data_IF_701430574704
#
_entry.id   IF_701430574704
#
_cell.length_a   1.000
_cell.length_b   1.000
_cell.length_c   1.000
_cell.angle_alpha   90.00
_cell.angle_beta   90.00
_cell.angle_gamma   90.00
#
_symmetry.space_group_name_H-M   'P 1'
#
loop_
_entity.id
_entity.type
_entity.pdbx_description
1 polymer ?
#
# COMPACT_ATOMS: atom_id res chain seq x y z
N UNK A 1 -17.37 -0.02 -3.23
CA UNK A 1 -16.94 1.43 -4.25
C UNK A 1 -15.70 1.58 -3.53
N UNK A 2 -14.49 0.78 -3.82
CA UNK A 2 -13.18 1.07 -2.84
C UNK A 2 -12.24 2.51 -3.31
N UNK A 3 -11.95 3.04 -2.20
CA UNK A 3 -11.01 3.76 -3.26
C UNK A 3 -9.83 3.48 -3.41
N UNK A 4 -8.75 3.71 -4.54
CA UNK A 4 -7.56 3.12 -4.26
C UNK A 4 -6.73 4.55 -3.45
N UNK A 5 -6.16 3.69 -2.09
CA UNK A 5 -5.47 4.60 -1.72
C UNK A 5 -3.77 4.17 -1.44
N UNK A 6 -2.86 4.51 -1.64
CA UNK A 6 -1.53 4.33 -1.16
C UNK A 6 -1.96 3.82 0.04
N UNK A 7 -1.13 2.32 0.39
CA UNK A 7 -0.97 2.19 1.52
C UNK A 7 0.83 1.27 1.43
N UNK A 8 1.41 1.23 3.07
CA UNK A 8 2.96 1.10 3.07
C UNK A 8 3.23 -0.59 3.36
N UNK A 9 4.09 -0.89 2.61
CA UNK A 9 4.23 -2.78 2.74
C UNK A 9 5.18 -2.41 4.15
N UNK A 10 4.43 -3.44 5.12
CA UNK A 10 5.43 -3.81 6.25
C UNK A 10 5.95 -5.18 5.93
N UNK A 11 5.36 -6.05 5.65
CA UNK A 11 5.68 -7.45 5.29
C UNK A 11 5.46 -8.02 4.14
N UNK A 12 6.43 -8.86 3.73
CA UNK A 12 6.57 -9.83 2.39
C UNK A 12 6.48 -11.30 2.78
N UNK A 13 5.61 -11.91 1.93
CA UNK A 13 5.55 -13.30 2.29
C UNK A 13 5.60 -13.79 0.79
N UNK A 14 6.67 -14.49 0.55
CA UNK A 14 7.07 -15.69 -0.68
C UNK A 14 6.10 -16.60 -0.90
N UNK A 15 6.10 -16.79 -1.94
CA UNK A 15 4.81 -18.06 -2.74
C UNK A 15 5.80 -19.67 -1.94
N UNK A 16 5.04 -20.30 -1.75
CA UNK A 16 5.02 -21.62 -0.95
C UNK A 16 4.13 -22.35 -0.82
N UNK A 17 4.31 -23.45 0.15
CA UNK A 17 2.81 -24.55 -0.03
C UNK A 17 1.44 -23.87 0.64
N UNK A 18 1.59 -23.16 1.15
CA UNK A 18 0.14 -21.91 1.51
C UNK A 18 -0.38 -20.97 0.94
N UNK A 19 0.54 -20.41 -0.19
CA UNK A 19 0.15 -19.80 -0.86
C UNK A 19 1.13 -19.73 -2.36
N UNK A 20 0.11 -20.71 -3.28
CA UNK A 20 0.44 -20.96 -4.61
C UNK A 20 0.55 -20.53 -5.67
N UNK A 21 0.72 -19.26 -5.78
CA UNK A 21 1.34 -18.28 -6.96
C UNK A 21 1.38 -17.25 -7.22
N UNK A 22 1.73 -16.65 -6.18
CA UNK A 22 2.32 -15.36 -5.91
C UNK A 22 2.64 -14.72 -4.60
N UNK A 23 3.41 -13.71 -4.21
CA UNK A 23 3.97 -12.74 -2.99
C UNK A 23 2.82 -12.14 -2.39
N UNK A 24 2.40 -12.54 -0.99
CA UNK A 24 1.55 -11.48 -0.26
C UNK A 24 2.20 -10.73 0.39
N UNK A 25 1.43 -9.20 0.84
CA UNK A 25 1.93 -8.22 1.63
C UNK A 25 1.21 -8.21 2.67
N UNK A 26 1.61 -7.43 3.47
CA UNK A 26 0.96 -7.15 5.04
C UNK A 26 1.05 -5.40 4.80
N UNK A 27 0.41 -4.89 4.44
CA UNK A 27 0.20 -3.91 3.86
C UNK A 27 -0.87 -2.94 4.78
N UNK A 28 -0.31 -1.50 5.39
CA UNK A 28 -0.82 -0.55 6.12
C UNK A 28 -1.43 0.45 5.90
N UNK A 29 -2.98 0.94 6.00
CA UNK A 29 -3.05 1.89 5.54
C UNK A 29 -4.09 2.88 6.84
N UNK A 30 -2.84 3.84 7.62
CA UNK A 30 -3.43 4.60 8.60
C UNK A 30 -3.47 3.80 9.80
N UNK A 31 -3.10 2.36 10.35
CA UNK A 31 -3.12 2.35 11.16
C UNK A 31 -4.18 0.31 10.55
N UNK A 32 -5.08 0.13 9.27
CA UNK A 32 -5.35 -0.75 8.91
C UNK A 32 -4.67 -1.39 8.49
N UNK A 33 -4.17 -3.03 9.20
CA UNK A 33 -3.05 -4.05 8.49
C UNK A 33 -4.29 -4.72 7.30
N UNK A 34 -4.14 -4.98 6.20
CA UNK A 34 -5.15 -5.65 5.13
C UNK A 34 -3.34 -6.42 4.26
N UNK A 35 -3.88 -7.70 4.02
CA UNK A 35 -3.45 -8.96 3.28
C UNK A 35 -3.34 -8.02 1.51
N UNK A 36 -2.41 -7.83 1.18
CA UNK A 36 -2.23 -7.73 -0.29
C UNK A 36 -1.59 -7.97 -1.32
N UNK A 37 -2.32 -9.06 -2.56
CA UNK A 37 -1.62 -10.12 -3.45
C UNK A 37 -0.31 -8.80 -4.42
N UNK A 38 0.35 -9.50 -4.40
CA UNK A 38 2.00 -8.52 -5.53
C UNK A 38 1.81 -8.68 -6.07
N UNK A 39 1.17 -9.68 -6.85
CA UNK A 39 1.21 -10.19 -8.37
C UNK A 39 1.47 -9.09 -9.82
N UNK A 40 1.15 -8.14 -9.28
CA UNK A 40 1.70 -7.55 -10.43
C UNK A 40 2.80 -6.21 -10.34
N UNK A 41 3.24 -6.31 -8.93
CA UNK A 41 3.95 -5.43 -8.16
C UNK A 41 5.45 -6.74 -7.69
N UNK A 42 5.61 -7.12 -8.48
CA UNK A 42 6.99 -8.29 -7.88
C UNK A 42 7.96 -7.93 -7.56
N UNK A 43 8.78 -6.15 -7.75
CA UNK A 43 9.32 -5.77 -7.12
C UNK A 43 9.55 -4.89 -5.98
N UNK A 44 8.16 -4.99 -6.10
CA UNK A 44 7.70 -4.44 -4.20
C UNK A 44 8.10 -4.51 -3.12
N UNK A 45 8.80 -3.84 -2.40
CA UNK A 45 9.53 -4.20 -0.82
C UNK A 45 8.95 -3.69 0.51
N UNK A 46 9.62 -4.44 1.44
CA UNK A 46 9.09 -3.75 2.74
C UNK A 46 9.95 -2.45 2.77
N UNK A 47 9.00 -1.43 3.43
CA UNK A 47 8.69 0.01 3.34
C UNK A 47 8.34 1.03 1.96
N UNK A 48 8.06 0.48 0.73
CA UNK A 48 7.41 0.89 -0.45
C UNK A 48 6.17 1.24 0.14
N UNK A 49 5.53 2.32 -0.85
CA UNK A 49 4.36 2.51 -0.63
C UNK A 49 3.70 2.01 -2.03
N UNK A 50 2.51 1.44 -1.77
CA UNK A 50 1.84 0.67 -3.22
C UNK A 50 0.28 1.15 -3.02
N UNK A 51 -0.18 1.05 -4.40
CA UNK A 51 -1.43 1.59 -4.95
C UNK A 51 -2.50 0.25 -5.17
N UNK A 52 -3.41 0.44 -4.39
CA UNK A 52 -4.28 -0.92 -3.64
C UNK A 52 -5.50 -0.46 -4.23
N UNK A 53 -6.22 -1.80 -5.29
CA UNK A 53 -7.42 -2.13 -5.95
C UNK A 53 -7.57 -3.69 -5.86
N UNK A 54 -8.90 -3.54 -5.25
CA UNK A 54 -9.53 -4.96 -5.44
C UNK A 54 -8.40 -6.17 -4.87
N UNK A 55 -7.82 -6.06 -3.67
CA UNK A 55 -7.31 -6.98 -2.91
C UNK A 55 -5.48 -6.92 -3.41
N UNK A 56 -4.84 -6.43 -4.77
CA UNK A 56 -3.90 -6.78 -5.02
C UNK A 56 -3.20 -5.09 -4.90
N UNK A 57 -1.78 -4.99 -5.48
CA UNK A 57 -1.07 -3.84 -5.20
C UNK A 57 -0.82 -3.47 -6.95
N UNK A 58 -1.19 -2.60 -7.38
CA UNK A 58 -0.99 -2.13 -8.92
C UNK A 58 0.21 -1.78 -9.31
N UNK A 59 0.83 -0.88 -8.20
CA UNK A 59 2.07 -0.05 -8.91
C UNK A 59 2.43 0.18 -7.36
N UNK A 60 3.80 0.14 -7.55
CA UNK A 60 4.35 1.10 -6.68
C UNK A 60 4.59 2.67 -6.69
N UNK A 61 4.90 3.24 -5.62
CA UNK A 61 4.81 4.30 -6.10
C UNK A 61 6.63 4.74 -4.56
N UNK A 62 6.67 5.86 -5.38
CA UNK A 62 7.65 6.38 -3.97
C UNK A 62 7.20 7.42 -2.82
N UNK A 63 7.75 7.89 -2.39
CA UNK A 63 7.29 8.52 -0.92
C UNK A 63 6.80 9.75 -0.96
N UNK A 64 7.46 10.26 -2.16
CA UNK A 64 6.70 11.78 -2.48
C UNK A 64 5.27 11.73 -3.84
N UNK A 65 5.00 10.21 -3.93
CA UNK A 65 4.04 10.21 -4.91
C UNK A 65 2.89 9.97 -4.30
N UNK A 66 3.11 9.27 -3.21
CA UNK A 66 2.37 8.79 -1.59
C UNK A 66 1.99 9.79 -1.20
N UNK A 67 2.60 10.73 -0.51
CA UNK A 67 2.59 12.14 -0.16
C UNK A 67 1.50 12.73 -0.78
N UNK A 68 1.90 13.38 -2.51
CA UNK A 68 1.09 13.85 -2.93
C UNK A 68 -0.48 13.29 -3.20
N UNK A 69 -0.58 12.09 -3.07
CA UNK A 69 -1.92 11.55 -3.36
C UNK A 69 -2.47 11.66 -1.93
N UNK A 70 -2.19 11.16 -1.12
CA UNK A 70 -2.65 11.60 0.76
C UNK A 70 -2.75 13.44 0.70
N UNK A 71 -2.32 14.26 0.28
CA UNK A 71 -2.09 15.64 0.52
C UNK A 71 -3.34 16.12 -0.30
N UNK A 72 -3.57 15.26 -1.57
CA UNK A 72 -4.88 15.37 -2.33
C UNK A 72 -6.12 14.85 -1.72
N UNK A 73 -6.15 13.90 -0.86
CA UNK A 73 -7.41 13.30 -0.24
C UNK A 73 -7.43 13.66 1.09
N UNK A 74 -6.47 14.65 2.08
CA UNK A 74 -7.00 15.39 2.82
C UNK A 74 -7.53 16.94 2.27
N UNK A 75 -6.87 17.48 1.50
CA UNK A 75 -7.51 18.74 0.90
C UNK A 75 -8.96 18.46 0.21
N UNK A 76 -9.46 17.32 0.06
CA UNK A 76 -10.79 16.44 -0.49
C UNK A 76 -11.76 16.43 0.67
N UNK A 77 -11.04 16.33 2.21
CA UNK A 77 -11.23 15.80 3.16
C UNK A 77 -12.41 14.85 3.18
N UNK A 78 -11.84 13.74 2.52
CA UNK A 78 -11.98 12.19 2.70
C UNK A 78 -11.08 11.56 3.59
N UNK A 79 -9.55 11.91 3.99
CA UNK A 79 -8.67 11.01 5.23
C UNK A 79 -7.68 12.02 5.73
N UNK A 80 -7.06 12.38 6.45
CA UNK A 80 -5.84 12.53 7.26
C UNK A 80 -4.57 11.99 6.42
N UNK A 81 -3.62 12.69 6.82
CA UNK A 81 -1.93 11.91 6.27
C UNK A 81 -1.83 11.20 7.34
N UNK A 82 -0.77 10.49 6.60
CA UNK A 82 -0.49 9.14 7.85
C UNK A 82 0.35 9.58 8.37
N UNK A 83 0.82 9.06 9.90
CA UNK A 83 2.05 9.68 10.86
C UNK A 83 3.34 9.42 9.96
N UNK A 84 3.70 9.01 9.04
CA UNK A 84 4.94 8.19 8.87
C UNK A 84 4.99 9.57 7.40
N UNK A 85 3.83 10.03 6.84
CA UNK A 85 4.54 11.22 5.77
C UNK A 85 3.73 12.70 6.66
N UNK A 86 3.37 12.84 7.84
CA UNK A 86 3.46 13.64 8.65
C UNK A 86 4.61 14.76 9.16
N UNK A 87 6.00 13.94 9.06
CA UNK A 87 7.17 14.72 9.23
C UNK A 87 7.40 15.18 10.62
N UNK A 88 7.02 14.39 11.68
CA UNK A 88 7.38 14.90 12.92
C UNK A 88 8.47 13.49 13.18
#
# INVERSE_FOLDING_TARGET
>A
MCLAVPGKVLEIREPGADAPMSAVGTVDFQGTRLEVGLAFTPEAKIGDWVLVHAGYALSVLDEAEALETWTYLKAAGVAELPPELSGE
#
